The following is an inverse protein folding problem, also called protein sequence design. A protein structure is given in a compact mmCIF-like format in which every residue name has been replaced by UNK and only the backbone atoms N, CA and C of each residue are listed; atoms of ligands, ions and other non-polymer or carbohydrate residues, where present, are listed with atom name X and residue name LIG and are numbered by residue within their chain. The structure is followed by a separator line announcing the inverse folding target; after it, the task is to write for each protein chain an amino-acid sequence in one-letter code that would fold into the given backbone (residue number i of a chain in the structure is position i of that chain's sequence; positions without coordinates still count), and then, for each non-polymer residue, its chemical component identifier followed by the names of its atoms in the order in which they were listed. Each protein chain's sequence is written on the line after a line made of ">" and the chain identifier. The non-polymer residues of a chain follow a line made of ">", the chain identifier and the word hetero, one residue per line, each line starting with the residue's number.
data_IF_072467861672
#
_entry.id   IF_072467861672
#
_cell.length_a   1.000
_cell.length_b   1.000
_cell.length_c   1.000
_cell.angle_alpha   90.00
_cell.angle_beta   90.00
_cell.angle_gamma   90.00
#
_symmetry.space_group_name_H-M   'P 1'
#
loop_
_entity.id
_entity.type
_entity.pdbx_description
1 polymer ?
#
# COMPACT_ATOMS: atom_id res chain seq x y z
N UNK A 1 -5.40 17.11 -14.77
CA UNK A 1 -5.83 17.17 -13.30
C UNK A 1 -7.26 18.56 -12.69
N UNK A 2 -7.92 18.00 -12.55
CA UNK A 2 -9.10 18.88 -12.15
C UNK A 2 -8.83 20.37 -10.76
N UNK A 3 -8.80 21.85 -10.42
CA UNK A 3 -8.66 22.24 -9.98
C UNK A 3 -9.85 22.03 -8.50
N UNK A 4 -9.22 21.41 -7.89
CA UNK A 4 -9.61 21.16 -6.57
C UNK A 4 -10.09 22.28 -5.36
N UNK A 5 -10.13 23.57 -5.70
CA UNK A 5 -10.54 24.72 -5.51
C UNK A 5 -11.50 24.01 -3.88
N UNK A 6 -11.71 24.74 -3.04
CA UNK A 6 -12.39 24.66 -1.66
C UNK A 6 -13.92 25.42 -2.24
N UNK A 7 -15.34 24.54 -2.83
CA UNK A 7 -16.26 25.03 -3.35
C UNK A 7 -16.56 24.50 -4.70
N UNK A 8 -15.31 24.23 -5.18
CA UNK A 8 -15.97 23.64 -6.33
C UNK A 8 -15.87 22.48 -6.94
N UNK A 9 -15.87 21.65 -5.61
CA UNK A 9 -16.02 20.38 -5.65
C UNK A 9 -16.82 19.40 -5.00
N UNK A 10 -17.55 18.85 -5.08
CA UNK A 10 -18.67 18.46 -4.10
C UNK A 10 -17.77 18.32 -2.81
N UNK A 11 -18.48 18.09 -1.89
CA UNK A 11 -17.58 17.44 -0.56
C UNK A 11 -17.12 15.59 -0.51
N UNK A 12 -17.78 15.08 -1.06
CA UNK A 12 -17.42 13.89 -0.79
C UNK A 12 -16.30 13.39 -1.89
N UNK A 13 -16.17 14.08 -2.84
CA UNK A 13 -15.44 13.87 -3.81
C UNK A 13 -14.21 14.15 -4.11
N UNK A 14 -14.28 15.58 -3.05
CA UNK A 14 -12.87 16.04 -2.46
C UNK A 14 -12.49 15.39 -0.99
N UNK A 15 -12.91 14.71 -0.19
CA UNK A 15 -11.99 14.24 0.67
C UNK A 15 -11.72 12.39 0.16
N UNK A 16 -12.51 11.82 -0.39
CA UNK A 16 -12.75 10.51 -1.39
C UNK A 16 -11.12 11.28 -2.48
N UNK A 17 -10.81 11.98 -2.97
CA UNK A 17 -9.50 12.51 -4.06
C UNK A 17 -8.47 12.53 -3.05
N UNK A 18 -9.01 13.18 -2.02
CA UNK A 18 -7.64 13.62 -0.93
C UNK A 18 -7.49 12.00 -0.07
N UNK A 19 -8.02 11.24 0.00
CA UNK A 19 -7.39 10.38 1.09
C UNK A 19 -6.78 9.29 -0.10
N UNK A 20 -7.55 9.02 -1.62
CA UNK A 20 -6.71 8.54 -2.21
C UNK A 20 -5.68 8.97 -3.20
N UNK A 21 -5.34 10.50 -3.27
CA UNK A 21 -3.92 11.22 -3.23
C UNK A 21 -2.97 10.93 -2.51
N UNK A 22 -3.21 10.79 -1.07
CA UNK A 22 -2.56 10.83 0.00
C UNK A 22 -1.81 9.02 -0.13
N UNK A 23 -2.80 8.32 -0.28
CA UNK A 23 -2.40 6.84 -0.31
C UNK A 23 -1.67 6.50 -1.47
N UNK A 24 -2.07 7.35 -2.66
CA UNK A 24 -0.94 6.56 -3.89
C UNK A 24 0.23 7.52 -3.42
N UNK A 25 0.45 8.78 -2.47
CA UNK A 25 1.69 9.39 -2.43
C UNK A 25 2.70 8.22 -1.50
N UNK A 26 1.59 7.85 -0.48
CA UNK A 26 2.68 7.17 0.33
C UNK A 26 3.04 5.58 -0.27
N UNK A 27 2.27 5.00 -1.27
CA UNK A 27 2.63 3.70 -1.45
C UNK A 27 3.85 4.12 -3.02
N UNK A 28 3.37 5.44 -3.81
CA UNK A 28 4.47 5.65 -4.77
C UNK A 28 5.35 6.22 -4.50
N UNK A 29 5.46 7.08 -3.48
CA UNK A 29 6.34 8.36 -3.70
C UNK A 29 5.55 9.61 -4.11
N UNK A 30 5.03 9.47 -5.32
CA UNK A 30 4.10 10.73 -6.44
C UNK A 30 3.33 11.11 -6.08
N UNK A 31 3.48 12.60 -6.12
CA UNK A 31 2.47 13.32 -5.58
C UNK A 31 1.35 13.60 -6.81
N UNK A 32 0.41 12.88 -6.54
CA UNK A 32 -1.11 13.04 -7.78
C UNK A 32 -1.72 14.18 -7.09
N UNK A 33 -2.09 15.48 -7.60
CA UNK A 33 -3.66 15.91 -7.14
C UNK A 33 -4.78 15.43 -7.02
N UNK A 34 -4.88 14.91 -8.45
CA UNK A 34 -6.33 14.29 -9.22
C UNK A 34 -5.79 12.98 -9.17
N UNK A 35 -6.50 11.58 -8.27
CA UNK A 35 -6.54 10.13 -8.66
C UNK A 35 -7.52 9.58 -9.25
N UNK A 36 -8.45 10.72 -9.70
CA UNK A 36 -9.66 10.45 -9.85
C UNK A 36 -10.13 10.79 -11.04
N UNK A 37 -9.25 11.68 -12.19
CA UNK A 37 -9.46 11.77 -13.34
C UNK A 37 -9.60 10.67 -14.48
N UNK A 38 -10.58 10.07 -15.27
CA UNK A 38 -10.66 8.92 -16.19
C UNK A 38 -9.83 9.95 -17.40
N UNK A 39 -9.27 11.00 -17.61
CA UNK A 39 -8.72 11.79 -19.01
C UNK A 39 -7.54 11.29 -18.69
N UNK A 40 -6.63 10.54 -19.53
CA UNK A 40 -5.48 9.98 -19.73
C UNK A 40 -5.58 10.13 -21.26
N UNK A 41 -3.97 10.95 -21.31
CA UNK A 41 -3.49 10.58 -22.96
C UNK A 41 -2.38 8.99 -22.18
N UNK A 42 -2.46 8.16 -23.50
CA UNK A 42 -1.50 7.26 -23.07
C UNK A 42 -0.48 7.33 -24.47
N UNK A 43 0.42 7.26 -24.45
CA UNK A 43 1.50 6.95 -25.69
C UNK A 43 1.40 5.60 -26.27
N UNK A 44 1.58 5.09 -27.48
CA UNK A 44 1.04 4.00 -28.13
C UNK A 44 2.20 2.71 -27.81
N UNK A 45 3.21 3.06 -27.46
CA UNK A 45 3.62 2.16 -26.82
C UNK A 45 4.01 1.70 -25.48
N UNK A 46 3.22 2.49 -24.65
CA UNK A 46 2.59 1.71 -23.34
C UNK A 46 1.30 1.09 -23.25
N UNK A 47 0.49 1.20 -24.54
CA UNK A 47 -0.99 0.77 -24.26
C UNK A 47 -0.92 -0.62 -24.20
N UNK A 48 0.01 -1.96 -24.55
CA UNK A 48 0.22 -3.42 -24.00
C UNK A 48 0.64 -3.28 -22.99
N UNK A 49 1.63 -2.30 -22.35
CA UNK A 49 1.85 -2.71 -20.84
C UNK A 49 0.11 -2.22 -19.88
N UNK A 50 -0.23 -1.48 -20.34
CA UNK A 50 -1.87 -0.89 -19.83
C UNK A 50 -3.05 -2.17 -19.92
N UNK A 51 -2.79 -2.69 -21.30
CA UNK A 51 -3.83 -3.93 -21.11
C UNK A 51 -3.56 -5.20 -20.49
N UNK A 52 -2.48 -5.52 -19.90
CA UNK A 52 -2.11 -6.23 -18.53
C UNK A 52 -2.95 -5.70 -17.53
N UNK A 53 -3.11 -4.77 -17.27
CA UNK A 53 -3.34 -4.09 -15.85
C UNK A 53 -4.96 -4.65 -15.48
N UNK A 54 -4.96 -5.10 -14.39
CA UNK A 54 -6.11 -5.93 -14.06
C UNK A 54 -7.39 -4.78 -13.02
N UNK A 55 -8.75 -4.66 -13.73
CA UNK A 55 -9.82 -3.92 -13.44
C UNK A 55 -10.64 -3.59 -14.23
N UNK A 56 -11.55 -3.42 -14.00
CA UNK A 56 -12.76 -3.00 -15.58
C UNK A 56 -13.35 -1.47 -15.28
N UNK A 57 -13.03 -1.29 -13.80
CA UNK A 57 -13.81 -0.50 -13.46
C UNK A 57 -12.99 0.97 -12.73
N UNK A 58 -13.45 1.86 -11.62
CA UNK A 58 -12.52 2.47 -10.70
C UNK A 58 -11.17 2.34 -10.80
N UNK A 59 -11.49 1.20 -9.98
CA UNK A 59 -9.69 0.28 -9.56
C UNK A 59 -9.18 0.25 -11.08
N UNK A 60 -9.37 0.35 -12.14
CA UNK A 60 -8.46 0.07 -13.12
C UNK A 60 -7.90 1.65 -13.56
N UNK A 61 -8.06 2.70 -13.25
CA UNK A 61 -8.06 4.08 -12.93
C UNK A 61 -6.31 4.29 -12.08
N UNK A 62 -6.72 3.44 -10.69
CA UNK A 62 -6.00 3.13 -9.65
C UNK A 62 -4.48 2.68 -9.27
N UNK A 63 -5.12 1.24 -10.41
CA UNK A 63 -3.88 0.33 -10.69
C UNK A 63 -3.01 0.91 -12.19
N UNK A 64 -3.56 1.35 -12.36
CA UNK A 64 -3.36 2.27 -13.66
C UNK A 64 -1.68 2.83 -13.08
N UNK A 65 -2.35 4.19 -12.18
CA UNK A 65 -1.04 5.34 -11.96
C UNK A 65 -0.03 4.23 -10.72
N UNK A 66 -0.29 3.35 -10.15
CA UNK A 66 0.46 2.34 -9.09
C UNK A 66 1.37 1.73 -9.91
N UNK A 67 0.63 0.94 -11.39
CA UNK A 67 2.10 0.53 -12.34
C UNK A 67 3.32 1.10 -13.19
N UNK A 68 2.41 1.98 -13.04
CA UNK A 68 3.10 3.48 -14.35
C UNK A 68 4.68 3.84 -13.08
N UNK A 69 4.03 3.79 -12.12
CA UNK A 69 5.30 3.87 -10.67
C UNK A 69 6.16 2.74 -10.74
N UNK A 70 6.14 1.47 -10.79
CA UNK A 70 6.00 0.33 -11.09
C UNK A 70 7.37 0.06 -12.13
N UNK A 71 6.81 0.35 -13.60
CA UNK A 71 7.38 0.36 -14.40
C UNK A 71 8.24 1.10 -14.93
N UNK A 72 8.33 2.54 -13.92
CA UNK A 72 9.23 3.61 -13.95
C UNK A 72 8.23 4.92 -15.28
N UNK A 73 7.57 4.88 -15.69
CA UNK A 73 6.81 5.44 -16.41
C UNK A 73 6.46 7.22 -15.90
N UNK A 74 6.90 8.21 -16.27
CA UNK A 74 6.57 9.53 -15.91
C UNK A 74 5.53 10.15 -16.16
N UNK A 75 4.92 10.17 -15.52
CA UNK A 75 3.44 11.33 -15.55
C UNK A 75 3.45 12.81 -15.58
N UNK A 76 2.94 13.29 -16.77
CA UNK A 76 2.61 14.80 -17.16
C UNK A 76 1.02 15.43 -16.48
N UNK A 77 0.83 16.07 -15.66
CA UNK A 77 -0.09 16.63 -14.79
C UNK A 77 -0.61 17.96 -15.97
N UNK A 78 -1.72 17.80 -16.61
CA UNK A 78 -1.93 18.80 -17.53
C UNK A 78 -2.92 19.59 -16.81
N UNK A 79 -3.15 20.57 -16.29
CA UNK A 79 -4.31 21.34 -15.98
C UNK A 79 -5.97 21.28 -16.72
N UNK A 80 -6.74 20.97 -16.11
CA UNK A 80 -8.50 21.00 -17.32
C UNK A 80 -9.23 21.31 -16.38
N UNK A 81 -9.97 22.31 -17.02
CA UNK A 81 -11.87 22.57 -16.47
C UNK A 81 -12.39 21.29 -16.26
N UNK A 82 -13.12 21.52 -14.73
CA UNK A 82 -14.13 20.52 -14.64
C UNK A 82 -15.66 21.27 -14.66
N UNK A 83 -16.71 20.63 -15.85
CA UNK A 83 -17.61 21.17 -15.94
C UNK A 83 -18.65 19.82 -14.98
N UNK A 84 -19.27 20.38 -13.52
CA UNK A 84 -20.56 19.51 -12.49
C UNK A 84 -21.63 19.83 -13.62
N UNK A 85 -22.15 18.51 -13.73
CA UNK A 85 -23.45 19.18 -14.58
C UNK A 85 -24.39 18.21 -12.86
N UNK A 86 -25.31 19.30 -12.39
CA UNK A 86 -26.37 19.13 -11.60
C UNK A 86 -25.24 18.34 -10.14
N UNK A 87 -25.65 17.67 -9.51
CA UNK A 87 -25.02 17.30 -8.01
C UNK A 87 -24.09 16.32 -8.44
N UNK A 88 -23.86 15.84 -9.78
CA UNK A 88 -22.99 14.67 -10.38
C UNK A 88 -23.95 13.44 -9.94
N UNK A 89 -25.34 13.54 -10.22
CA UNK A 89 -26.09 12.58 -10.34
C UNK A 89 -26.30 11.49 -11.65
N UNK A 90 -25.44 11.86 -12.37
CA UNK A 90 -24.77 10.93 -13.87
C UNK A 90 -23.82 9.98 -13.30
N UNK A 91 -22.89 9.73 -12.22
CA UNK A 91 -21.82 8.97 -11.47
C UNK A 91 -22.51 7.69 -11.16
N UNK A 92 -21.94 6.70 -11.94
CA UNK A 92 -22.28 5.44 -11.60
C UNK A 92 -21.12 4.61 -10.53
N UNK A 93 -20.58 5.38 -9.62
CA UNK A 93 -20.01 5.07 -8.32
C UNK A 93 -20.79 4.53 -7.53
N UNK A 94 -20.18 3.31 -6.94
CA UNK A 94 -20.85 2.61 -6.09
C UNK A 94 -20.64 2.85 -4.87
N UNK A 95 -20.37 3.62 -3.64
CA UNK A 95 -19.59 4.20 -2.28
C UNK A 95 -18.90 2.84 -1.99
N UNK A 96 -19.87 1.72 -1.82
CA UNK A 96 -19.30 0.74 -0.65
C UNK A 96 -18.13 -0.10 -1.37
N UNK A 97 -18.81 -0.60 -2.50
CA UNK A 97 -18.69 -1.24 -3.87
C UNK A 97 -16.78 -0.98 -4.40
N UNK A 98 -17.24 0.01 -5.69
CA UNK A 98 -16.27 0.68 -5.85
C UNK A 98 -15.35 1.26 -4.98
N UNK A 99 -15.36 1.64 -3.71
CA UNK A 99 -14.28 2.19 -2.62
C UNK A 99 -13.60 0.80 -2.67
N UNK A 100 -14.06 -0.42 -2.22
CA UNK A 100 -13.73 -1.18 -2.05
C UNK A 100 -12.51 -2.09 -2.99
N UNK A 101 -12.89 -1.90 -4.28
CA UNK A 101 -12.04 -2.11 -5.35
C UNK A 101 -11.10 -1.56 -5.02
N UNK A 102 -11.40 -0.30 -5.18
CA UNK A 102 -10.40 0.88 -5.47
C UNK A 102 -8.78 0.85 -4.56
N UNK A 103 -9.27 0.52 -3.11
CA UNK A 103 -8.52 0.36 -1.91
C UNK A 103 -8.32 -0.88 -1.70
N UNK A 104 -8.42 -1.99 -2.59
CA UNK A 104 -8.61 -3.63 -2.53
C UNK A 104 -6.63 -3.50 -2.23
N UNK A 105 -6.03 -3.18 -2.61
CA UNK A 105 -4.30 -3.70 -2.83
C UNK A 105 -3.84 -2.81 -1.15
N UNK A 106 -4.08 -1.86 -1.11
CA UNK A 106 -4.10 -1.38 0.38
C UNK A 106 -5.01 -1.67 1.70
N UNK A 107 -5.85 -2.45 1.52
CA UNK A 107 -6.58 -3.39 2.06
C UNK A 107 -6.08 -4.46 2.46
N UNK A 108 -5.61 -5.22 1.48
CA UNK A 108 -4.49 -6.49 1.41
C UNK A 108 -3.68 -6.10 2.20
N UNK A 109 -2.60 -5.32 1.72
CA UNK A 109 -1.35 -4.64 2.63
C UNK A 109 -1.80 -4.38 4.04
N UNK A 110 -2.46 -3.99 4.55
CA UNK A 110 -2.94 -3.58 5.64
C UNK A 110 -3.26 -5.04 6.36
N UNK A 111 -3.97 -5.97 5.99
CA UNK A 111 -4.27 -7.04 6.38
C UNK A 111 -3.38 -8.17 6.89
N UNK A 112 -2.14 -8.09 5.89
CA UNK A 112 -1.09 -9.10 5.43
C UNK A 112 -0.39 -8.75 6.88
N UNK A 113 0.43 -7.07 7.12
CA UNK A 113 0.92 -6.99 7.96
C UNK A 113 0.15 -6.95 9.03
N UNK A 114 -1.13 -6.96 9.43
CA UNK A 114 -1.98 -7.06 10.75
C UNK A 114 -1.82 -8.97 11.12
N UNK A 115 -1.90 -9.47 9.95
CA UNK A 115 -1.67 -11.00 10.18
C UNK A 115 -0.36 -11.33 10.84
N UNK A 116 0.81 -10.44 10.00
CA UNK A 116 2.17 -10.95 10.90
C UNK A 116 2.41 -10.22 12.26
N UNK A 117 1.98 -9.41 12.66
CA UNK A 117 2.04 -8.94 14.04
C UNK A 117 1.41 -10.13 14.44
N UNK A 118 -0.33 -10.35 14.28
CA UNK A 118 -0.69 -11.70 15.08
C UNK A 118 0.57 -12.55 15.49
N UNK A 119 0.96 -12.95 14.41
CA UNK A 119 1.49 -14.15 14.11
C UNK A 119 2.94 -13.86 15.04
N UNK A 120 3.39 -12.60 14.99
CA UNK A 120 5.11 -12.49 15.76
C UNK A 120 4.58 -12.43 17.10
N UNK A 121 3.23 -12.15 17.65
CA UNK A 121 3.28 -11.67 19.18
C UNK A 121 2.38 -13.37 19.27
N UNK A 122 1.99 -14.14 18.75
CA UNK A 122 1.66 -15.26 18.89
C UNK A 122 3.41 -16.13 18.66
N UNK A 123 4.18 -16.22 18.38
CA UNK A 123 5.32 -16.90 18.06
C UNK A 123 6.23 -16.45 19.31
N UNK A 124 5.92 -15.15 20.04
CA UNK A 124 6.91 -14.68 20.92
C UNK A 124 6.54 -15.84 22.24
N UNK A 125 5.05 -15.18 22.83
CA UNK A 125 4.28 -16.16 23.59
C UNK A 125 4.79 -17.39 23.97
N UNK A 126 4.61 -18.39 22.60
CA UNK A 126 4.88 -19.70 22.52
C UNK A 126 6.23 -20.08 22.87
N UNK A 127 7.33 -19.13 22.14
CA UNK A 127 8.85 -19.50 22.95
C UNK A 127 9.11 -19.16 24.14
N UNK A 128 8.87 -17.94 24.30
CA UNK A 128 8.67 -17.60 26.18
C UNK A 128 8.25 -18.80 26.85
N UNK A 129 7.01 -19.08 26.56
CA UNK A 129 6.84 -20.65 27.11
C UNK A 129 6.79 -22.00 26.95
N UNK A 130 7.69 -21.99 26.23
CA UNK A 130 8.78 -23.36 25.75
C UNK A 130 10.00 -23.50 25.32
N UNK A 131 10.96 -22.55 25.03
CA UNK A 131 12.07 -22.62 24.76
C UNK A 131 13.29 -21.90 25.77
N UNK A 132 12.37 -20.49 25.65
CA UNK A 132 12.95 -19.29 27.13
C UNK A 132 12.65 -19.80 27.89
N UNK A 133 12.14 -20.56 29.04
CA UNK A 133 11.36 -20.56 30.04
C UNK A 133 12.41 -19.53 30.84
N UNK A 134 11.58 -18.78 31.15
CA UNK A 134 11.95 -17.96 32.48
C UNK A 134 11.71 -15.81 31.93
N UNK A 135 12.19 -15.18 32.83
CA UNK A 135 11.93 -13.70 32.61
C UNK A 135 13.45 -13.17 32.40
N UNK A 136 14.51 -14.16 32.29
CA UNK A 136 15.54 -12.97 31.71
C UNK A 136 15.52 -12.40 30.51
N UNK A 137 16.16 -10.99 31.15
CA UNK A 137 16.26 -9.85 29.41
C UNK A 137 16.97 -11.06 28.65
N UNK A 138 17.55 -11.88 28.58
CA UNK A 138 18.30 -12.68 27.85
C UNK A 138 17.23 -13.49 27.15
N UNK A 139 16.27 -13.82 27.71
CA UNK A 139 15.19 -14.93 27.25
C UNK A 139 14.08 -14.22 26.84
N UNK A 140 14.25 -13.04 27.06
CA UNK A 140 12.89 -11.74 26.24
C UNK A 140 13.36 -11.37 24.77
N UNK A 141 15.00 -11.08 24.99
CA UNK A 141 15.25 -10.82 23.75
C UNK A 141 15.32 -11.99 22.91
N UNK A 142 16.05 -12.88 23.08
CA UNK A 142 15.77 -13.94 22.34
C UNK A 142 14.42 -14.74 21.52
N UNK A 143 13.81 -14.91 22.52
CA UNK A 143 12.26 -14.97 22.16
C UNK A 143 11.69 -13.64 20.94
N UNK A 144 12.15 -12.58 21.32
CA UNK A 144 11.61 -11.33 20.26
C UNK A 144 12.51 -11.37 18.96
N UNK A 145 13.43 -11.86 18.90
CA UNK A 145 14.28 -11.77 17.80
C UNK A 145 14.04 -12.97 16.73
N UNK A 146 13.83 -14.14 17.43
CA UNK A 146 13.78 -15.43 16.75
C UNK A 146 12.24 -15.39 16.25
N UNK A 147 11.39 -14.67 16.85
CA UNK A 147 9.67 -14.62 16.63
C UNK A 147 9.54 -13.55 15.32
N UNK A 148 10.49 -12.39 15.80
CA UNK A 148 10.50 -11.06 14.93
C UNK A 148 11.10 -12.15 13.09
N UNK A 149 12.06 -12.48 13.24
CA UNK A 149 12.73 -13.59 12.07
C UNK A 149 11.64 -14.55 11.62
N UNK A 150 10.94 -15.16 11.85
CA UNK A 150 9.90 -15.64 11.51
C UNK A 150 8.78 -15.32 10.85
N UNK A 151 7.57 -14.27 11.96
CA UNK A 151 7.40 -13.33 11.47
C UNK A 151 7.44 -12.44 10.14
N UNK A 152 8.61 -11.85 10.05
CA UNK A 152 8.77 -11.39 8.97
C UNK A 152 9.53 -12.17 7.84
N UNK A 153 9.70 -13.24 7.53
CA UNK A 153 9.76 -14.14 6.97
C UNK A 153 8.46 -14.16 6.31
N UNK A 154 7.27 -14.76 6.87
CA UNK A 154 5.93 -14.97 6.53
C UNK A 154 5.64 -13.91 5.64
N UNK A 155 5.50 -12.67 6.15
CA UNK A 155 5.01 -11.23 5.91
C UNK A 155 5.52 -11.18 4.47
N UNK A 156 6.98 -11.43 4.34
CA UNK A 156 7.69 -11.03 3.02
C UNK A 156 6.93 -12.12 2.10
N UNK A 157 6.78 -13.32 2.79
CA UNK A 157 5.84 -14.29 1.39
C UNK A 157 4.91 -13.49 1.38
N UNK A 158 4.06 -13.52 2.21
CA UNK A 158 2.62 -13.17 2.03
C UNK A 158 1.85 -11.55 0.90
N UNK A 159 3.26 -10.90 1.66
CA UNK A 159 3.40 -8.85 0.65
C UNK A 159 3.99 -9.71 -0.69
N UNK A 160 4.50 -10.63 -1.21
CA UNK A 160 5.23 -10.75 -2.59
C UNK A 160 4.13 -11.89 -3.18
N UNK A 161 3.65 -12.80 -2.63
CA UNK A 161 2.42 -13.81 -3.57
C UNK A 161 0.74 -12.71 -3.46
N UNK A 162 0.72 -12.55 -2.37
CA UNK A 162 -0.79 -12.00 -2.45
C UNK A 162 -0.83 -10.62 -2.30
N UNK A 163 -0.15 -10.02 -2.01
CA UNK A 163 -0.04 -8.45 -2.51
C UNK A 163 0.13 -7.66 -3.45
N UNK A 164 1.04 -7.98 -3.89
CA UNK A 164 1.66 -7.23 -5.03
C UNK A 164 1.79 -7.97 -6.08
N UNK A 165 2.04 -9.84 -5.98
CA UNK A 165 2.09 -10.69 -6.93
C UNK A 165 3.43 -10.41 -7.84
N UNK A 166 4.08 -9.74 -7.29
CA UNK A 166 5.54 -9.15 -7.95
C UNK A 166 6.33 -10.54 -8.49
N UNK A 167 6.65 -10.25 -9.62
CA UNK A 167 8.21 -10.92 -9.99
C UNK A 167 9.34 -10.47 -9.33
N UNK A 168 9.92 -10.92 -8.13
CA UNK A 168 11.01 -10.81 -7.77
C UNK A 168 12.40 -9.93 -8.12
N UNK A 169 12.73 -8.61 -8.33
CA UNK A 169 13.84 -8.29 -8.57
C UNK A 169 14.60 -8.27 -7.24
N UNK A 170 16.12 -8.43 -7.35
CA UNK A 170 16.81 -8.51 -6.74
C UNK A 170 17.07 -7.58 -5.72
N UNK A 171 16.91 -5.96 -6.24
CA UNK A 171 16.50 -4.60 -5.74
C UNK A 171 15.74 -4.40 -4.68
N UNK A 172 14.47 -5.30 -4.98
CA UNK A 172 13.26 -5.30 -4.02
C UNK A 172 13.70 -5.99 -2.93
N UNK A 173 14.21 -7.25 -2.99
CA UNK A 173 15.15 -8.12 -1.65
C UNK A 173 15.93 -7.13 -0.32
N UNK A 174 16.65 -6.57 -1.33
CA UNK A 174 18.09 -5.92 -0.34
C UNK A 174 17.01 -4.78 0.18
N UNK A 175 16.03 -3.92 -0.30
CA UNK A 175 15.26 -3.30 0.38
C UNK A 175 14.45 -3.46 1.13
N UNK A 176 13.57 -5.16 1.26
CA UNK A 176 13.22 -5.41 2.20
C UNK A 176 14.11 -6.23 3.41
N UNK A 177 14.60 -6.59 3.15
CA UNK A 177 16.34 -6.97 4.02
C UNK A 177 17.01 -6.00 4.92
N UNK A 178 16.85 -4.84 4.11
CA UNK A 178 17.16 -3.87 4.81
C UNK A 178 16.57 -3.05 6.01
N UNK A 179 15.43 -2.60 5.58
CA UNK A 179 14.43 -2.42 6.21
C UNK A 179 14.26 -3.69 7.43
N UNK A 180 14.19 -4.51 7.46
CA UNK A 180 13.81 -5.76 8.51
C UNK A 180 14.97 -5.91 9.58
N UNK A 181 16.16 -5.59 9.48
CA UNK A 181 17.31 -5.28 9.87
C UNK A 181 17.37 -4.25 10.34
N UNK A 182 16.81 -2.93 10.48
CA UNK A 182 16.56 -1.69 10.85
C UNK A 182 16.11 -2.04 11.89
N UNK A 183 14.26 -2.31 11.45
CA UNK A 183 13.45 -2.51 12.14
C UNK A 183 13.69 -3.47 13.15
N UNK A 184 14.39 -4.74 13.49
CA UNK A 184 14.88 -5.45 14.81
C UNK A 184 16.01 -4.49 15.44
N UNK A 185 16.69 -3.91 14.89
CA UNK A 185 17.99 -3.25 15.94
C UNK A 185 16.95 -2.12 16.65
N UNK A 186 16.14 -1.61 16.12
CA UNK A 186 15.51 -0.41 16.55
C UNK A 186 14.74 -1.42 17.57
N UNK A 187 14.05 -2.67 17.71
CA UNK A 187 12.97 -2.63 18.39
C UNK A 187 13.99 -3.67 19.39
N UNK A 188 14.94 -4.16 19.36
CA UNK A 188 16.10 -4.68 20.44
C UNK A 188 16.77 -3.78 21.26
N UNK A 189 16.75 -2.58 20.52
CA UNK A 189 17.33 -1.31 21.26
C UNK A 189 16.52 -0.95 22.43
N UNK A 190 14.60 -0.41 22.04
CA UNK A 190 13.55 0.05 23.20
C UNK A 190 13.20 -1.62 23.64
N UNK A 191 14.08 -2.67 23.50
CA UNK A 191 13.82 -3.60 24.66
C UNK A 191 14.37 -3.12 25.95
N UNK A 192 15.49 -2.44 25.85
CA UNK A 192 16.68 -2.81 26.70
C UNK A 192 16.43 -1.51 27.53
N UNK A 193 15.16 -0.75 27.15
CA UNK A 193 15.00 0.88 27.37
C UNK A 193 14.39 0.93 28.47
N UNK A 194 13.60 0.13 28.62
CA UNK A 194 12.46 -0.91 29.54
C UNK A 194 13.01 -1.94 30.71
#
# INVERSE_FOLDING_TARGET
>A
VRNFEKGAVPPKSYWGNKLTSKMTQFATGLVIPDTQTGLRGLPRNTLSAMSEISGDRFEYEMNMLLELQERGIGLTLVPIQTIYEGNNEGTHFHPIRDSLLVYKRFLKFAFSSLSSAMVDIALFAVLLLTLFKGASTMSLLGASVLARFISGIFNFILNQRWVFKSQNTTGDRRRYVALFTFQMVLSAGLLQLV
#
